data_IF_889430311550
#
_entry.id   IF_889430311550
#
_cell.length_a   1.000
_cell.length_b   1.000
_cell.length_c   1.000
_cell.angle_alpha   90.00
_cell.angle_beta   90.00
_cell.angle_gamma   90.00
#
_symmetry.space_group_name_H-M   'P 1'
#
loop_
_entity.id
_entity.type
_entity.pdbx_description
1 polymer ?
#
# COMPACT_ATOMS: atom_id res chain seq x y z
N UNK A 1 9.92 5.26 -8.71
CA UNK A 1 9.56 3.88 -9.27
C UNK A 1 8.08 3.84 -9.20
N UNK A 2 7.25 2.97 -10.49
CA UNK A 2 5.86 3.48 -11.09
C UNK A 2 4.98 3.03 -10.34
N UNK A 3 4.25 3.91 -9.54
CA UNK A 3 3.02 2.93 -8.94
C UNK A 3 1.59 2.29 -9.98
N UNK A 4 1.64 1.30 -9.81
CA UNK A 4 0.75 0.25 -10.45
C UNK A 4 -0.85 0.09 -9.36
N UNK A 5 -1.30 0.42 -8.08
CA UNK A 5 -2.11 0.26 -7.34
C UNK A 5 -1.82 0.73 -6.26
N UNK A 6 -3.37 1.64 -6.39
CA UNK A 6 -3.53 2.13 -4.79
C UNK A 6 -5.00 2.29 -3.86
N UNK A 7 -4.27 1.72 -2.63
CA UNK A 7 -5.93 1.57 -1.47
C UNK A 7 -6.00 2.22 -0.82
N UNK A 8 -7.25 3.31 -0.65
CA UNK A 8 -7.40 4.01 0.81
C UNK A 8 -7.99 2.92 2.26
N UNK A 9 -7.32 2.99 3.35
CA UNK A 9 -7.64 2.12 4.33
C UNK A 9 -9.10 2.69 4.69
N UNK A 10 -10.29 2.26 5.38
CA UNK A 10 -11.45 2.73 5.53
C UNK A 10 -11.85 3.95 6.49
N UNK A 11 -11.13 3.81 6.93
CA UNK A 11 -11.20 4.81 8.37
C UNK A 11 -10.08 6.26 8.55
N UNK A 12 -9.00 5.62 8.38
CA UNK A 12 -7.83 6.26 8.73
C UNK A 12 -7.41 7.13 7.91
N UNK A 13 -6.49 8.50 7.91
CA UNK A 13 -5.85 8.87 6.50
C UNK A 13 -5.03 8.32 5.74
N UNK A 14 -4.85 6.80 5.75
CA UNK A 14 -3.56 6.23 5.06
C UNK A 14 -3.83 5.76 3.93
N UNK A 15 -3.16 5.79 2.66
CA UNK A 15 -3.25 5.14 1.52
C UNK A 15 -1.80 3.66 1.32
N UNK A 16 -2.43 2.90 1.12
CA UNK A 16 -1.32 1.86 0.16
C UNK A 16 -1.21 1.80 -1.04
N UNK A 17 0.45 1.73 -1.32
CA UNK A 17 0.45 1.90 -3.16
C UNK A 17 1.40 0.91 -3.11
N UNK A 18 0.96 0.44 -4.36
CA UNK A 18 2.22 -0.48 -4.82
C UNK A 18 2.84 -0.25 -6.00
N UNK A 19 4.02 -0.79 -5.95
CA UNK A 19 5.11 -0.14 -7.10
C UNK A 19 5.37 -1.08 -7.97
N UNK A 20 6.18 -0.74 -8.89
CA UNK A 20 6.50 -1.77 -10.22
C UNK A 20 8.01 -2.76 -9.69
N UNK A 21 8.84 -2.34 -8.83
CA UNK A 21 9.06 -3.13 -8.39
C UNK A 21 9.08 -3.89 -6.76
N UNK A 22 7.85 -4.33 -6.73
CA UNK A 22 7.55 -5.21 -5.56
C UNK A 22 7.04 -4.43 -4.42
N UNK A 23 7.68 -3.39 -4.00
CA UNK A 23 7.96 -2.65 -3.15
C UNK A 23 6.36 -2.08 -2.93
N UNK A 24 5.67 -2.47 -1.89
CA UNK A 24 4.52 -1.59 -1.52
C UNK A 24 4.78 -0.85 0.30
N UNK A 25 4.01 0.71 -0.12
CA UNK A 25 4.44 1.58 0.69
C UNK A 25 2.63 1.65 1.70
N UNK A 26 3.05 2.21 3.06
CA UNK A 26 1.85 2.68 3.96
C UNK A 26 1.90 4.28 3.81
N UNK A 27 1.39 4.81 3.60
CA UNK A 27 1.07 6.38 3.74
C UNK A 27 0.54 7.22 4.39
N UNK A 28 0.73 7.74 5.16
CA UNK A 28 -0.23 8.81 6.01
C UNK A 28 -0.03 10.56 5.21
N UNK A 29 -1.55 9.97 4.60
CA UNK A 29 -1.13 11.20 3.26
C UNK A 29 -1.67 12.87 4.30
N UNK A 30 -2.13 12.93 5.10
CA UNK A 30 -2.66 13.82 6.27
C UNK A 30 -1.19 14.52 6.89
N UNK A 31 -0.30 13.78 7.03
CA UNK A 31 1.10 14.16 7.70
C UNK A 31 2.39 14.22 6.67
N UNK A 32 1.99 13.54 5.28
CA UNK A 32 3.27 13.32 4.35
C UNK A 32 4.31 12.48 4.78
N UNK A 33 3.71 11.56 5.49
CA UNK A 33 4.47 10.85 6.14
C UNK A 33 4.42 9.17 5.75
N UNK A 34 5.88 8.58 5.28
CA UNK A 34 5.81 7.21 5.14
C UNK A 34 5.49 6.36 6.41
N UNK A 35 4.36 5.06 6.92
CA UNK A 35 4.50 4.96 7.41
C UNK A 35 5.34 3.71 8.03
N UNK A 36 5.42 2.99 6.67
CA UNK A 36 5.88 1.60 6.64
C UNK A 36 6.34 0.97 4.79
N UNK A 37 7.10 0.08 4.84
CA UNK A 37 7.04 -0.36 3.29
C UNK A 37 7.45 -1.83 3.53
N UNK A 38 7.11 -2.47 2.86
CA UNK A 38 6.74 -3.85 2.28
C UNK A 38 8.04 -3.78 1.12
N UNK A 39 8.80 -5.10 0.82
CA UNK A 39 10.00 -5.57 0.28
C UNK A 39 10.35 -6.56 -0.24
N UNK A 40 8.76 -7.53 0.33
CA UNK A 40 8.72 -9.17 0.06
C UNK A 40 9.01 -9.57 -1.60
N UNK A 41 8.06 -8.60 -2.11
CA UNK A 41 8.22 -9.38 -3.54
C UNK A 41 9.48 -8.74 -4.90
N UNK A 42 9.22 -9.92 -5.28
CA UNK A 42 10.53 -9.67 -6.36
C UNK A 42 10.01 -9.48 -7.59
N UNK A 43 9.18 -9.17 -7.94
CA UNK A 43 8.21 -8.71 -9.23
C UNK A 43 7.37 -7.47 -9.23
N UNK A 44 6.24 -6.97 -10.23
CA UNK A 44 5.44 -6.09 -9.82
C UNK A 44 4.51 -6.61 -9.15
N UNK A 45 4.07 -5.59 -8.29
CA UNK A 45 2.77 -6.11 -7.66
C UNK A 45 1.47 -5.21 -8.06
N UNK A 46 0.65 -5.92 -8.45
CA UNK A 46 -0.43 -5.02 -9.28
C UNK A 46 -1.96 -4.96 -8.85
N UNK A 47 -1.93 -5.41 -7.42
CA UNK A 47 -3.45 -5.29 -6.83
C UNK A 47 -2.69 -5.25 -5.47
N UNK A 48 -3.56 -4.12 -4.90
CA UNK A 48 -4.12 -4.07 -3.54
C UNK A 48 -4.68 -3.70 -3.29
N UNK A 49 -5.56 -3.97 -1.95
CA UNK A 49 -6.34 -3.87 -1.24
C UNK A 49 -6.67 -3.69 0.42
N UNK A 50 -7.42 -2.90 0.44
CA UNK A 50 -7.33 -3.23 2.53
C UNK A 50 -8.75 -3.46 3.20
N UNK A 51 -8.43 -4.61 3.99
CA UNK A 51 -9.88 -5.56 4.39
C UNK A 51 -10.76 -3.77 5.14
N UNK A 52 -11.72 -4.34 4.40
CA UNK A 52 -12.97 -3.19 5.30
C UNK A 52 -13.05 -3.45 6.92
N UNK A 53 -12.02 -3.63 7.95
CA UNK A 53 -12.41 -4.44 8.81
C UNK A 53 -11.43 -4.40 10.02
N UNK A 54 -10.50 -5.62 9.92
CA UNK A 54 -9.85 -6.23 9.88
C UNK A 54 -8.48 -5.38 9.91
N UNK A 55 -7.24 -5.25 10.12
CA UNK A 55 -5.95 -4.66 10.33
C UNK A 55 -5.10 -5.11 9.08
N UNK A 56 -5.89 -5.62 8.17
CA UNK A 56 -5.08 -6.27 6.96
C UNK A 56 -5.01 -6.08 5.49
N UNK A 57 -4.64 -6.18 4.62
CA UNK A 57 -4.69 -6.10 3.16
C UNK A 57 -3.83 -6.88 2.50
N UNK A 58 -4.12 -6.92 1.32
CA UNK A 58 -3.82 -8.14 0.45
C UNK A 58 -2.94 -7.54 -0.55
N UNK A 59 -2.01 -8.45 -1.06
CA UNK A 59 -1.37 -7.83 -2.62
C UNK A 59 -0.91 -8.99 -3.74
N UNK A 60 -1.19 -8.41 -4.84
CA UNK A 60 -0.90 -9.33 -5.97
C UNK A 60 -0.87 -9.09 -7.26
#
# INVERSE_FOLDING_TARGET
ARVKGLSFHPKRPWILTSLHNGVIQLWDYRMCTLIDKFDEHDGPVRGIDFHKQQPLFVSG
#
